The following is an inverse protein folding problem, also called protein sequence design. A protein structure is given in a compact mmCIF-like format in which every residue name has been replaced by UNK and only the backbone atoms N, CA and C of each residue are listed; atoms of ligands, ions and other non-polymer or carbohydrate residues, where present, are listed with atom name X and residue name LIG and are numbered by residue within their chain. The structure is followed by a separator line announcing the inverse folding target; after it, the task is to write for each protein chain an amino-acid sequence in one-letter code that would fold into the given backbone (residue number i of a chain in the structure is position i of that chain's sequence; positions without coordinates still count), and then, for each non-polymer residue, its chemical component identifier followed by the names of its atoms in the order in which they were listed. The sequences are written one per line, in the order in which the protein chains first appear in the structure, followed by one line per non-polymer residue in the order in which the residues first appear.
data_IF_805885824628
#
_entry.id   IF_805885824628
#
_cell.length_a   1.000
_cell.length_b   1.000
_cell.length_c   1.000
_cell.angle_alpha   90.00
_cell.angle_beta   90.00
_cell.angle_gamma   90.00
#
_symmetry.space_group_name_H-M   'P 1'
#
loop_
_entity.id
_entity.type
_entity.pdbx_description
1 polymer ?
#
# COMPACT_ATOMS: atom_id res chain seq x y z
N UNK A 1 11.54 11.50 11.39
CA UNK A 1 11.35 9.90 10.88
C UNK A 1 10.59 9.31 10.42
N UNK A 2 10.65 9.02 9.39
CA UNK A 2 9.43 8.97 8.74
C UNK A 2 8.14 7.76 9.40
N UNK A 3 7.13 8.25 9.71
CA UNK A 3 5.84 7.49 10.02
C UNK A 3 5.30 7.01 9.61
N UNK A 4 4.26 6.33 9.85
CA UNK A 4 3.18 5.62 8.96
C UNK A 4 2.61 6.58 8.46
N UNK A 5 2.16 7.78 8.51
CA UNK A 5 1.35 8.82 7.66
C UNK A 5 2.32 9.51 6.44
N UNK A 6 3.56 9.66 6.73
CA UNK A 6 4.08 10.04 5.55
C UNK A 6 4.15 9.15 4.61
N UNK A 7 4.55 7.69 4.90
CA UNK A 7 4.12 6.36 4.10
C UNK A 7 2.56 6.41 3.50
N UNK A 8 1.89 6.27 4.20
CA UNK A 8 0.85 6.57 3.29
C UNK A 8 0.17 7.53 2.88
N UNK A 9 0.87 8.63 2.90
CA UNK A 9 0.48 10.01 2.10
C UNK A 9 1.14 9.51 0.79
N UNK A 10 2.53 9.20 0.56
CA UNK A 10 3.23 8.66 -0.08
C UNK A 10 2.50 7.94 -1.52
N UNK A 11 2.13 6.93 -0.60
CA UNK A 11 0.85 5.68 -1.85
C UNK A 11 0.05 6.46 -1.98
N UNK A 12 -0.68 7.65 -1.04
CA UNK A 12 -2.18 8.30 -1.65
C UNK A 12 -2.20 8.90 -2.89
N UNK A 13 -0.75 9.91 -3.06
CA UNK A 13 -0.33 10.64 -3.73
C UNK A 13 -0.01 10.23 -5.05
N UNK A 14 0.64 8.47 -4.75
CA UNK A 14 1.06 7.57 -5.81
C UNK A 14 0.21 7.17 -6.84
N UNK A 15 -0.99 6.87 -5.77
CA UNK A 15 -2.47 6.29 -6.43
C UNK A 15 -3.60 7.66 -7.29
N UNK A 16 -3.26 8.67 -6.22
CA UNK A 16 -4.27 9.79 -6.69
C UNK A 16 -3.54 10.58 -8.34
N UNK A 17 -1.69 10.34 -8.51
CA UNK A 17 -1.36 10.59 -9.31
C UNK A 17 -1.00 9.87 -10.96
N UNK A 18 -0.66 8.48 -10.52
CA UNK A 18 -0.45 7.41 -11.85
C UNK A 18 -2.05 6.90 -11.82
N UNK A 19 -2.91 7.01 -10.78
CA UNK A 19 -4.42 6.30 -11.45
C UNK A 19 -5.47 6.97 -11.01
N UNK A 20 -6.48 7.01 -11.58
CA UNK A 20 -8.43 7.71 -11.24
C UNK A 20 -8.50 6.95 -9.91
N UNK A 21 -8.28 5.59 -9.65
CA UNK A 21 -9.05 5.18 -9.07
C UNK A 21 -8.07 4.07 -7.99
N UNK A 22 -8.35 4.11 -6.65
CA UNK A 22 -7.42 2.55 -6.04
C UNK A 22 -8.05 1.71 -6.14
N UNK A 23 -8.78 0.87 -6.75
CA UNK A 23 -8.65 0.23 -7.52
C UNK A 23 -7.67 -0.63 -8.90
N UNK A 24 -7.51 0.98 -9.84
CA UNK A 24 -6.53 0.84 -10.74
C UNK A 24 -5.51 0.55 -10.47
N UNK A 25 -5.13 0.85 -9.29
CA UNK A 25 -4.32 1.34 -8.29
C UNK A 25 -3.14 -0.18 -7.84
N UNK A 26 -4.68 -0.56 -7.53
CA UNK A 26 -4.17 -2.32 -6.65
C UNK A 26 -4.26 -2.83 -7.95
N UNK A 27 -5.11 -3.50 -9.00
CA UNK A 27 -4.56 -4.10 -9.89
C UNK A 27 -3.87 -4.08 -10.53
N UNK A 28 -3.29 -2.77 -11.19
CA UNK A 28 -1.74 -2.36 -11.53
C UNK A 28 -0.88 -3.05 -10.40
N UNK A 29 -0.74 -3.17 -9.39
CA UNK A 29 0.63 -3.54 -8.46
C UNK A 29 -0.06 -5.28 -8.37
N UNK A 30 -1.23 -5.57 -8.08
CA UNK A 30 -1.43 -7.18 -8.44
C UNK A 30 -0.74 -7.77 -9.45
N UNK A 31 0.49 -8.14 -9.49
CA UNK A 31 0.83 -9.09 -10.67
C UNK A 31 0.31 -10.43 -11.12
N UNK A 32 0.11 -11.10 -9.97
CA UNK A 32 -0.23 -12.19 -10.25
C UNK A 32 -1.92 -12.63 -10.52
N UNK A 33 -2.56 -11.44 -10.11
CA UNK A 33 -3.85 -11.51 -10.11
C UNK A 33 -4.68 -11.93 -9.35
N UNK A 34 -4.20 -12.54 -8.11
CA UNK A 34 -4.79 -13.00 -6.99
C UNK A 34 -5.95 -11.96 -6.20
N UNK A 35 -5.72 -11.14 -6.59
CA UNK A 35 -6.74 -9.98 -6.00
C UNK A 35 -6.47 -9.61 -4.12
N UNK A 36 -5.32 -9.81 -4.16
CA UNK A 36 -4.71 -9.68 -2.75
C UNK A 36 -2.85 -9.00 -3.29
N UNK A 37 -2.85 -7.91 -2.73
CA UNK A 37 -1.27 -7.49 -2.81
C UNK A 37 -0.44 -8.44 -1.57
N UNK A 38 0.63 -9.32 -2.25
CA UNK A 38 1.81 -9.80 -1.29
C UNK A 38 2.43 -8.54 -0.95
N UNK A 39 3.81 -9.09 0.13
CA UNK A 39 4.55 -8.31 0.80
C UNK A 39 5.71 -7.80 -0.55
N UNK A 40 6.09 -8.66 -1.66
CA UNK A 40 6.93 -8.46 -2.90
C UNK A 40 6.22 -7.47 -3.71
N UNK A 41 5.06 -7.40 -3.84
CA UNK A 41 3.75 -6.34 -4.88
C UNK A 41 3.92 -4.77 -3.95
N UNK A 42 3.58 -5.30 -2.21
CA UNK A 42 4.00 -4.34 -1.82
C UNK A 42 4.93 -3.10 -1.75
N UNK A 43 6.02 -4.05 -1.21
CA UNK A 43 7.47 -3.72 -1.98
C UNK A 43 7.82 -3.00 -3.20
N UNK A 44 7.04 -3.15 -4.39
CA UNK A 44 7.19 -2.53 -5.71
C UNK A 44 6.39 -1.42 -5.83
N UNK A 45 4.91 -1.55 -4.65
CA UNK A 45 4.11 0.33 -4.36
C UNK A 45 4.98 0.87 -3.66
N UNK A 46 5.73 0.56 -2.56
CA UNK A 46 6.70 1.56 -1.88
C UNK A 46 8.09 1.80 -2.86
N UNK A 47 8.29 0.92 -3.61
CA UNK A 47 9.43 1.52 -4.96
C UNK A 47 8.80 2.86 -6.06
N UNK A 48 7.88 2.67 -6.27
CA UNK A 48 7.17 3.22 -7.11
C UNK A 48 6.33 4.92 -6.29
N UNK A 49 6.14 4.91 -5.25
CA UNK A 49 6.29 5.49 -4.09
C UNK A 49 7.46 6.45 -3.75
N UNK A 50 8.32 6.03 -4.35
CA UNK A 50 9.73 6.74 -3.79
C UNK A 50 9.98 6.45 -2.26
N UNK A 51 9.85 5.87 -1.83
CA UNK A 51 10.14 4.88 -0.23
C UNK A 51 11.53 4.51 -0.65
N UNK A 52 12.65 4.97 0.71
CA UNK A 52 13.75 4.26 0.32
C UNK A 52 14.11 3.02 0.80
N UNK A 53 14.93 2.54 -0.18
CA UNK A 53 15.08 0.65 -0.43
C UNK A 53 15.85 0.48 1.45
N UNK A 54 16.15 1.08 1.55
CA UNK A 54 16.78 1.15 3.12
C UNK A 54 15.29 0.75 3.87
N UNK A 55 14.16 1.37 4.37
CA UNK A 55 13.35 0.78 4.70
C UNK A 55 11.77 0.32 4.08
N UNK A 56 11.95 0.28 2.84
CA UNK A 56 10.75 -0.19 2.31
C UNK A 56 10.31 -1.89 2.22
N UNK A 57 11.68 -2.96 2.96
CA UNK A 57 11.29 -3.87 3.67
C UNK A 57 10.42 -4.12 5.33
N UNK A 58 11.17 -3.43 5.86
CA UNK A 58 10.53 -2.93 7.20
C UNK A 58 9.17 -1.96 6.77
N UNK A 59 8.62 -0.91 6.13
CA UNK A 59 7.42 -0.92 5.85
C UNK A 59 6.72 -1.55 4.96
N UNK A 60 6.69 -2.12 4.28
CA UNK A 60 6.35 -3.44 3.78
C UNK A 60 5.63 -4.11 4.30
N UNK A 61 6.13 -4.33 6.10
CA UNK A 61 6.37 -5.37 6.73
C UNK A 61 5.20 -4.80 7.65
N UNK A 62 5.22 -3.57 7.98
CA UNK A 62 3.92 -3.13 8.81
C UNK A 62 2.58 -2.50 8.42
N UNK A 63 3.01 -2.31 7.01
CA UNK A 63 1.71 -2.03 6.41
C UNK A 63 1.11 -3.31 6.29
N UNK A 64 1.55 -4.57 5.81
CA UNK A 64 0.78 -6.13 5.86
C UNK A 64 0.08 -5.87 6.99
N UNK A 65 1.20 -6.12 8.67
CA UNK A 65 0.73 -6.30 9.34
C UNK A 65 -0.09 -5.22 10.48
N UNK A 66 -0.31 -4.12 9.96
CA UNK A 66 -1.04 -2.98 10.34
C UNK A 66 -2.46 -2.89 9.46
N UNK A 67 -2.67 -3.69 8.26
CA UNK A 67 -4.07 -3.56 8.10
C UNK A 67 -4.14 -4.48 7.14
N UNK A 68 -3.50 -6.17 7.78
CA UNK A 68 -3.96 -7.24 7.30
C UNK A 68 -4.65 -8.04 8.58
N UNK A 69 -6.17 -7.58 7.95
CA UNK A 69 -6.94 -8.00 9.48
C UNK A 69 -7.41 -9.34 8.96
N UNK A 70 -7.15 -10.39 8.03
CA UNK A 70 -7.48 -11.32 7.64
C UNK A 70 -6.73 -12.32 8.11
N UNK A 71 -5.49 -11.91 8.31
CA UNK A 71 -4.10 -12.62 8.27
C UNK A 71 -3.47 -13.48 7.81
N UNK A 72 -3.19 -13.07 6.34
CA UNK A 72 -3.05 -13.90 5.74
C UNK A 72 -1.35 -13.60 5.05
N UNK A 73 -1.08 -12.46 5.81
CA UNK A 73 0.38 -11.88 5.54
C UNK A 73 0.23 -11.00 4.17
N UNK A 74 -1.28 -10.85 3.54
CA UNK A 74 -1.35 -9.83 2.18
C UNK A 74 -2.27 -8.85 2.40
N UNK A 75 -2.38 -8.21 1.56
CA UNK A 75 -3.53 -7.12 1.19
C UNK A 75 -4.34 -7.17 0.84
N UNK A 76 -5.74 -7.88 0.71
CA UNK A 76 -6.86 -7.62 0.01
C UNK A 76 -7.01 -6.07 -0.40
N UNK A 77 -8.74 -6.56 -0.99
CA UNK A 77 -8.80 -5.19 -1.57
C UNK A 77 -9.45 -4.19 -0.68
N UNK A 78 -10.12 -5.02 0.12
CA UNK A 78 -11.12 -4.56 1.45
C UNK A 78 -10.10 -3.90 2.27
N UNK A 79 -8.95 -4.16 2.43
CA UNK A 79 -7.54 -4.09 3.41
C UNK A 79 -7.25 -2.55 2.43
N UNK A 80 -6.69 -2.82 1.72
CA UNK A 80 -6.08 -1.87 0.76
C UNK A 80 -6.89 -0.26 0.90
N UNK A 81 -8.40 -0.81 0.32
CA UNK A 81 -9.43 0.32 0.54
C UNK A 81 -9.27 1.03 1.93
N UNK A 82 -9.56 0.07 2.79
CA UNK A 82 -9.46 0.75 4.59
C UNK A 82 -8.11 1.45 4.75
N UNK A 83 -6.80 1.48 4.53
CA UNK A 83 -5.53 1.98 4.08
C UNK A 83 -5.43 3.14 3.61
N UNK A 84 -6.41 3.42 2.48
CA UNK A 84 -6.14 4.38 1.59
C UNK A 84 -7.17 5.37 2.26
N UNK A 85 -8.63 4.68 2.76
CA UNK A 85 -9.70 5.68 3.44
C UNK A 85 -9.10 6.38 4.95
N UNK A 86 -8.57 5.82 5.37
CA UNK A 86 -7.64 6.34 6.79
C UNK A 86 -7.06 7.24 6.70
N UNK A 87 -6.31 7.54 5.06
CA UNK A 87 -5.71 8.73 5.23
C UNK A 87 -6.46 10.07 4.89
N UNK A 88 -7.57 9.46 3.95
CA UNK A 88 -8.69 11.02 3.35
C UNK A 88 -9.08 11.29 4.65
N UNK A 89 -9.42 10.48 5.48
CA UNK A 89 -9.89 11.26 7.26
C UNK A 89 -9.17 12.02 7.54
N UNK A 90 -7.60 12.20 7.65
CA UNK A 90 -7.02 13.03 8.20
C UNK A 90 -6.15 14.01 7.71
N UNK A 91 -7.08 14.68 6.60
CA UNK A 91 -6.50 15.77 6.14
C UNK A 91 -7.37 16.59 6.60
#
# INVERSE_FOLDING_TARGET
MATKESILNKIQILITNQFDTPEAAFDFFDKDGSGKLNRSEVVKLLKEAEISGFIRGIVASKLVEGYDSSGDELIGWEEFKLAVDEIEDTA
#
